data_IF_594949488149
#
_entry.id   IF_594949488149
#
_cell.length_a   1.000
_cell.length_b   1.000
_cell.length_c   1.000
_cell.angle_alpha   90.00
_cell.angle_beta   90.00
_cell.angle_gamma   90.00
#
_symmetry.space_group_name_H-M   'P 1'
#
loop_
_entity.id
_entity.type
_entity.pdbx_description
1 polymer ?
#
# COMPACT_ATOMS: atom_id res chain seq x y z
N UNK A 1 20.31 23.00 6.19
CA UNK A 1 19.30 22.74 7.11
C UNK A 1 18.10 22.44 6.17
N UNK A 2 17.82 21.19 6.66
CA UNK A 2 16.75 20.53 6.09
C UNK A 2 15.29 21.54 6.54
N UNK A 3 14.89 21.70 5.19
CA UNK A 3 13.35 21.93 5.68
C UNK A 3 12.34 21.41 6.37
N UNK A 4 12.34 22.21 7.68
CA UNK A 4 11.16 21.52 8.82
C UNK A 4 9.55 21.56 7.84
N UNK A 5 9.70 22.09 6.78
CA UNK A 5 8.38 21.74 6.27
C UNK A 5 7.63 20.78 5.76
N UNK A 6 6.63 20.26 5.90
CA UNK A 6 6.35 19.10 5.26
C UNK A 6 5.64 19.58 3.49
N UNK A 7 5.81 18.81 2.85
CA UNK A 7 5.66 19.36 1.18
C UNK A 7 3.83 18.91 1.07
N UNK A 8 3.12 18.90 2.27
CA UNK A 8 1.72 18.72 2.34
C UNK A 8 0.88 19.31 3.38
N UNK A 9 -0.04 19.97 3.48
CA UNK A 9 -0.92 19.84 4.68
C UNK A 9 -1.56 18.75 5.27
N UNK A 10 -1.54 18.76 6.70
CA UNK A 10 -1.90 18.51 7.68
C UNK A 10 -3.00 18.71 7.81
N UNK A 11 -4.58 18.23 7.98
CA UNK A 11 -6.37 17.91 8.12
C UNK A 11 -6.56 18.09 9.50
N UNK A 12 -6.41 17.19 9.92
CA UNK A 12 -6.86 16.38 11.00
C UNK A 12 -5.46 16.86 12.22
N UNK A 13 -5.96 16.52 13.17
CA UNK A 13 -5.57 16.67 14.88
C UNK A 13 -4.77 15.24 14.79
N UNK A 14 -5.33 14.54 14.27
CA UNK A 14 -4.33 13.15 14.21
C UNK A 14 -3.31 13.06 13.41
N UNK A 15 -3.55 13.40 12.28
CA UNK A 15 -2.87 13.82 11.34
C UNK A 15 -1.72 14.61 11.70
N UNK A 16 -1.85 15.72 12.72
CA UNK A 16 -0.91 16.76 13.00
C UNK A 16 -0.16 16.02 14.81
N UNK A 17 -0.89 15.09 15.21
CA UNK A 17 0.01 14.00 16.52
C UNK A 17 1.06 13.34 15.90
N UNK A 18 0.15 12.77 14.52
CA UNK A 18 1.28 11.66 13.99
C UNK A 18 2.67 12.27 13.67
N UNK A 19 2.54 13.49 12.54
CA UNK A 19 3.22 14.61 12.06
C UNK A 19 4.18 14.91 13.03
N UNK A 20 4.06 15.02 14.92
CA UNK A 20 5.07 15.75 15.69
C UNK A 20 5.86 14.56 16.45
N UNK A 21 5.02 13.09 16.14
CA UNK A 21 5.92 12.23 16.88
C UNK A 21 7.86 12.27 15.83
N UNK A 22 8.62 12.14 17.20
CA UNK A 22 10.13 12.20 16.72
C UNK A 22 10.32 10.51 15.72
N UNK A 23 9.75 9.44 16.18
CA UNK A 23 9.81 8.90 15.49
C UNK A 23 9.58 8.99 13.52
N UNK A 24 8.32 9.41 13.78
CA UNK A 24 7.85 9.53 11.96
C UNK A 24 8.59 10.91 11.64
N UNK A 25 9.13 11.82 11.93
CA UNK A 25 9.89 12.87 11.54
C UNK A 25 11.18 12.11 10.56
N UNK A 26 12.03 11.20 12.15
CA UNK A 26 13.28 10.98 11.44
C UNK A 26 12.68 9.88 10.44
N UNK A 27 11.63 9.33 10.13
CA UNK A 27 11.47 8.32 9.31
C UNK A 27 11.05 9.37 7.87
N UNK A 28 10.53 10.49 7.86
CA UNK A 28 9.78 11.03 6.92
C UNK A 28 10.62 11.98 6.16
N UNK A 29 12.03 12.45 6.82
CA UNK A 29 13.08 12.92 6.23
C UNK A 29 14.03 11.78 5.87
N UNK A 30 13.85 10.69 6.14
CA UNK A 30 14.87 9.58 5.93
C UNK A 30 14.48 9.05 4.07
N UNK A 31 15.83 8.98 3.79
CA UNK A 31 15.67 8.68 1.63
C UNK A 31 16.64 9.82 1.36
N UNK A 32 17.27 9.36 -0.18
CA UNK A 32 18.15 9.83 -0.97
C UNK A 32 17.30 9.94 -2.37
N UNK A 33 17.55 10.56 -3.55
CA UNK A 33 16.90 10.41 -4.67
C UNK A 33 17.43 8.87 -5.43
N UNK A 34 16.68 7.71 -5.55
CA UNK A 34 17.37 6.62 -6.03
C UNK A 34 16.28 6.04 -6.94
N UNK A 35 16.88 5.09 -7.74
CA UNK A 35 15.89 4.31 -8.57
C UNK A 35 14.77 4.03 -8.07
N UNK A 36 13.34 4.04 -8.73
CA UNK A 36 12.10 3.76 -7.75
C UNK A 36 11.79 4.85 -6.89
N UNK A 37 12.74 5.54 -6.73
CA UNK A 37 12.18 6.74 -5.07
C UNK A 37 13.02 7.86 -5.83
N UNK A 38 12.79 8.57 -7.24
CA UNK A 38 13.62 10.13 -7.83
C UNK A 38 13.58 11.37 -6.34
N UNK A 39 12.15 11.11 -5.93
CA UNK A 39 11.49 11.71 -4.99
C UNK A 39 12.37 12.55 -3.89
N UNK A 40 13.40 10.99 -3.53
CA UNK A 40 13.68 11.04 -2.30
C UNK A 40 13.77 11.00 -1.04
N UNK A 41 13.41 11.85 -0.01
CA UNK A 41 12.85 11.67 1.44
C UNK A 41 11.54 11.07 1.15
N UNK A 42 11.17 10.18 1.84
CA UNK A 42 9.62 9.58 2.09
C UNK A 42 8.48 10.91 2.44
N UNK A 43 8.96 11.82 2.99
CA UNK A 43 7.81 13.17 2.55
C UNK A 43 7.62 13.20 1.63
N UNK A 44 8.83 13.21 0.44
CA UNK A 44 8.13 13.94 -0.87
C UNK A 44 7.13 12.22 -1.18
N UNK A 45 7.70 10.98 -0.84
CA UNK A 45 6.54 9.97 -1.60
C UNK A 45 5.40 10.19 -1.19
N UNK A 46 5.08 10.56 0.20
CA UNK A 46 3.83 10.65 0.65
C UNK A 46 2.81 11.88 0.22
N UNK A 47 3.78 12.73 -0.35
CA UNK A 47 3.08 13.82 -0.52
C UNK A 47 2.58 13.13 -2.14
N UNK A 48 3.36 12.70 -2.98
CA UNK A 48 2.72 12.25 -3.93
C UNK A 48 1.55 11.52 -4.10
N UNK A 49 1.69 10.13 -2.78
CA UNK A 49 0.58 9.90 -2.81
C UNK A 49 -0.64 10.79 -2.51
N UNK A 50 -0.37 11.15 -1.25
CA UNK A 50 -1.90 12.00 -0.80
C UNK A 50 -2.09 13.18 -2.39
N UNK A 51 -1.27 13.44 -3.25
CA UNK A 51 -2.20 14.35 -4.58
C UNK A 51 -2.69 12.63 -5.11
N UNK A 52 -2.30 11.59 -5.17
CA UNK A 52 -3.41 10.85 -5.86
C UNK A 52 -4.63 10.10 -5.32
N UNK A 53 -4.64 10.46 -3.90
CA UNK A 53 -5.85 10.71 -3.04
C UNK A 53 -6.66 11.47 -3.08
N UNK A 54 -6.32 12.59 -3.42
CA UNK A 54 -7.18 14.16 -3.84
C UNK A 54 -7.39 13.95 -5.24
N UNK A 55 -6.55 13.14 -6.44
CA UNK A 55 -7.16 13.07 -7.54
C UNK A 55 -8.55 12.11 -7.83
N UNK A 56 -8.13 10.64 -7.05
CA UNK A 56 -9.47 9.89 -7.00
C UNK A 56 -10.42 9.65 -6.23
N UNK A 57 -10.07 10.27 -4.65
CA UNK A 57 -10.64 9.66 -3.97
C UNK A 57 -10.86 11.03 -3.05
N UNK A 58 -10.98 12.45 -3.46
CA UNK A 58 -11.71 13.54 -2.67
C UNK A 58 -13.07 13.33 -2.10
N UNK A 59 -13.62 12.78 -2.71
CA UNK A 59 -15.25 12.62 -2.03
C UNK A 59 -15.53 11.29 -1.50
N UNK A 60 -14.21 10.44 -1.33
CA UNK A 60 -14.65 9.21 -0.34
C UNK A 60 -14.50 9.10 0.66
N UNK A 61 -15.49 8.42 1.36
CA UNK A 61 -15.36 8.06 2.72
C UNK A 61 -14.47 7.72 3.51
N UNK A 62 -13.40 6.82 2.49
CA UNK A 62 -12.04 6.19 3.17
C UNK A 62 -11.13 6.99 2.59
N UNK A 63 -11.23 8.82 2.17
CA UNK A 63 -10.17 9.56 2.42
C UNK A 63 -9.45 9.34 3.30
N UNK A 64 -9.99 10.07 4.68
CA UNK A 64 -9.37 10.12 6.03
C UNK A 64 -8.47 8.67 5.99
N UNK A 65 -8.83 7.72 5.99
CA UNK A 65 -8.24 6.69 6.24
C UNK A 65 -7.42 6.32 5.04
N UNK A 66 -7.19 6.55 4.12
CA UNK A 66 -6.24 6.50 2.84
C UNK A 66 -4.93 7.84 3.39
N UNK A 67 -5.47 8.76 3.91
CA UNK A 67 -4.25 9.43 4.22
C UNK A 67 -3.80 9.34 5.63
N UNK A 68 -4.12 8.49 6.35
CA UNK A 68 -3.59 8.00 7.69
C UNK A 68 -2.55 6.82 7.25
N UNK A 69 -3.05 5.90 6.33
CA UNK A 69 -1.90 5.23 5.28
C UNK A 69 -0.80 5.59 4.70
N UNK A 70 -0.94 6.71 3.89
CA UNK A 70 -0.22 7.05 3.44
C UNK A 70 0.90 7.88 4.03
N UNK A 71 0.45 8.86 5.25
CA UNK A 71 1.61 9.05 5.99
C UNK A 71 2.67 7.93 6.78
N UNK A 72 2.01 6.95 6.80
CA UNK A 72 2.64 5.86 7.41
C UNK A 72 3.20 4.77 7.30
N UNK A 73 2.83 4.24 5.90
CA UNK A 73 3.09 2.92 5.17
C UNK A 73 4.58 3.05 5.25
N UNK A 74 5.33 3.99 4.59
CA UNK A 74 6.89 3.78 4.55
C UNK A 74 7.85 4.55 5.13
N UNK A 75 7.22 4.97 6.27
CA UNK A 75 8.00 6.36 7.44
C UNK A 75 9.31 5.33 8.16
N UNK A 76 8.89 4.37 8.33
CA UNK A 76 9.85 3.14 9.27
C UNK A 76 10.79 2.07 8.26
N UNK A 77 11.29 2.75 7.15
CA UNK A 77 12.28 2.08 6.35
C UNK A 77 13.93 2.23 6.80
N UNK A 78 13.68 3.37 6.97
CA UNK A 78 15.18 3.72 8.08
C UNK A 78 15.20 2.70 9.20
N UNK A 79 14.58 2.12 9.88
CA UNK A 79 14.51 1.23 11.02
C UNK A 79 14.83 -0.02 10.78
N UNK A 80 14.51 -0.86 9.45
CA UNK A 80 14.84 -1.71 8.97
C UNK A 80 16.37 -2.00 9.08
N UNK A 81 17.39 -3.65 9.88
CA UNK A 81 18.68 -3.66 9.93
C UNK A 81 18.63 -4.55 8.94
N UNK A 82 20.06 -4.03 7.78
CA UNK A 82 20.28 -4.90 6.72
C UNK A 82 21.01 -5.94 7.27
N UNK A 83 21.22 -6.23 7.94
CA UNK A 83 22.09 -7.70 8.64
C UNK A 83 20.69 -8.88 8.76
N UNK A 84 19.79 -8.77 8.99
CA UNK A 84 18.54 -9.79 9.33
C UNK A 84 17.25 -9.52 8.02
N UNK A 85 16.87 -10.93 8.02
CA UNK A 85 15.59 -11.22 7.02
C UNK A 85 14.39 -9.85 7.03
N UNK A 86 14.47 -9.45 6.07
CA UNK A 86 13.12 -8.44 6.10
C UNK A 86 11.92 -8.56 5.86
N UNK A 87 11.51 -9.47 6.98
CA UNK A 87 10.43 -10.11 7.55
C UNK A 87 10.11 -9.96 8.98
N UNK A 88 8.87 -10.53 9.19
CA UNK A 88 8.21 -9.92 10.81
C UNK A 88 8.63 -8.87 11.08
N UNK A 89 8.90 -8.21 12.82
CA UNK A 89 9.59 -7.45 13.48
C UNK A 89 10.16 -6.82 12.64
N UNK A 90 11.32 -7.04 11.14
CA UNK A 90 12.29 -6.45 10.90
C UNK A 90 11.78 -5.60 9.75
N UNK A 91 11.04 -6.29 9.27
CA UNK A 91 9.97 -5.39 7.67
C UNK A 91 9.40 -3.80 8.24
N UNK A 92 10.00 -3.11 7.73
CA UNK A 92 8.98 -1.61 7.38
C UNK A 92 7.92 -1.69 7.93
N UNK A 93 6.90 -1.99 7.13
CA UNK A 93 6.05 -2.49 7.17
C UNK A 93 4.86 -2.84 8.19
N UNK A 94 5.40 -3.59 8.96
CA UNK A 94 4.84 -4.36 10.42
C UNK A 94 5.86 -3.26 11.02
N UNK A 95 6.82 -2.21 11.85
CA UNK A 95 7.21 -1.56 12.43
C UNK A 95 6.26 0.08 11.91
N UNK A 96 5.46 -0.02 10.62
CA UNK A 96 4.93 1.27 10.45
C UNK A 96 3.89 0.73 11.28
N UNK A 97 2.85 -0.06 11.09
CA UNK A 97 1.95 -0.64 12.02
C UNK A 97 1.87 -0.10 13.12
N UNK A 98 2.93 -1.32 13.87
CA UNK A 98 3.45 -1.08 15.52
C UNK A 98 3.31 0.48 15.94
N UNK A 99 4.26 1.04 15.04
CA UNK A 99 3.93 2.83 15.55
C UNK A 99 2.05 3.06 15.45
N UNK A 100 1.63 2.84 14.40
CA UNK A 100 0.40 2.91 14.14
C UNK A 100 -1.07 3.08 14.93
N UNK A 101 -0.52 1.77 15.33
CA UNK A 101 -1.35 0.83 16.96
C UNK A 101 -1.44 2.20 17.84
N UNK A 102 -0.32 2.89 17.98
CA UNK A 102 -0.09 3.76 19.26
C UNK A 102 -1.33 5.19 18.80
N UNK A 103 -1.90 5.34 17.71
CA UNK A 103 -2.46 6.36 16.82
C UNK A 103 -4.06 5.62 17.17
N UNK A 104 -3.94 4.66 16.30
CA UNK A 104 -5.01 4.23 15.38
C UNK A 104 -5.97 2.57 15.93
N UNK A 105 -6.91 3.15 15.75
CA UNK A 105 -7.60 1.61 16.21
C UNK A 105 -8.45 0.89 15.31
N UNK A 106 -8.24 1.71 13.74
CA UNK A 106 -9.06 1.15 13.18
C UNK A 106 -8.06 -0.15 11.96
N UNK A 107 -8.87 -1.37 12.58
CA UNK A 107 -8.26 -2.51 12.37
C UNK A 107 -8.00 -2.58 10.54
N UNK A 108 -8.98 -2.05 9.73
CA UNK A 108 -8.79 -2.00 8.45
C UNK A 108 -7.61 -0.99 7.53
N UNK A 109 -7.34 -0.14 8.76
CA UNK A 109 -6.05 0.93 8.36
C UNK A 109 -4.91 0.14 9.12
N UNK A 110 -4.87 -0.66 9.91
CA UNK A 110 -3.63 -1.24 10.06
C UNK A 110 -3.36 -2.18 9.27
N UNK A 111 -4.33 -3.32 8.91
CA UNK A 111 -4.31 -3.84 8.13
C UNK A 111 -3.67 -3.41 6.81
N UNK A 112 -4.02 -2.35 6.23
CA UNK A 112 -3.19 -1.77 5.02
C UNK A 112 -2.13 -1.55 5.08
N UNK A 113 -1.66 -1.37 5.99
CA UNK A 113 0.18 -0.23 6.40
C UNK A 113 0.61 -1.73 6.57
N UNK A 114 0.28 -2.99 7.43
CA UNK A 114 1.37 -3.88 6.82
C UNK A 114 1.26 -4.49 5.99
N UNK A 115 0.14 -4.84 5.19
CA UNK A 115 0.13 -5.30 4.06
C UNK A 115 0.21 -4.63 2.47
N UNK A 116 0.38 -3.40 2.92
CA UNK A 116 0.94 -2.81 1.85
C UNK A 116 1.59 -3.05 0.27
N UNK A 117 2.68 -3.76 0.62
CA UNK A 117 3.84 -4.08 -0.20
C UNK A 117 3.71 -5.50 -0.82
N UNK A 118 2.42 -6.05 -0.04
CA UNK A 118 1.96 -8.33 -0.18
C UNK A 118 1.75 -8.02 -1.71
N UNK A 119 0.82 -7.69 -2.16
CA UNK A 119 0.80 -7.87 -4.13
C UNK A 119 2.34 -7.42 -4.73
N UNK A 120 2.98 -6.39 -4.32
CA UNK A 120 4.83 -6.26 -4.94
C UNK A 120 5.51 -7.56 -4.70
N UNK A 121 5.37 -7.99 -3.65
CA UNK A 121 6.25 -8.88 -2.81
C UNK A 121 5.92 -9.99 -3.25
N UNK A 122 4.61 -10.52 -3.89
CA UNK A 122 3.97 -11.59 -4.64
C UNK A 122 4.53 -11.44 -5.89
N UNK A 123 4.15 -10.64 -6.99
CA UNK A 123 4.46 -10.51 -8.42
C UNK A 123 6.16 -11.14 -8.14
N UNK A 124 7.43 -10.13 -7.47
CA UNK A 124 8.39 -10.44 -7.20
C UNK A 124 8.75 -11.82 -7.66
N UNK A 125 7.60 -12.61 -6.80
CA UNK A 125 8.38 -14.14 -7.26
C UNK A 125 8.31 -14.49 -8.52
N UNK A 126 7.04 -14.01 -9.20
CA UNK A 126 7.09 -14.29 -10.24
C UNK A 126 8.42 -13.57 -10.91
N UNK A 127 8.38 -12.79 -11.28
CA UNK A 127 9.45 -11.50 -11.98
C UNK A 127 10.67 -11.96 -12.00
N UNK A 128 10.77 -12.03 -10.76
CA UNK A 128 12.81 -12.36 -11.00
C UNK A 128 13.35 -13.96 -10.74
N UNK A 129 12.36 -15.03 -9.44
CA UNK A 129 12.80 -16.47 -9.62
C UNK A 129 11.68 -17.11 -10.70
N UNK A 130 10.73 -16.40 -11.35
CA UNK A 130 9.62 -17.47 -11.96
C UNK A 130 9.15 -18.08 -12.10
N UNK A 131 8.53 -17.87 -10.77
CA UNK A 131 7.86 -18.56 -9.55
C UNK A 131 6.56 -18.00 -9.59
N UNK A 132 5.76 -17.88 -10.55
CA UNK A 132 4.63 -17.58 -10.91
C UNK A 132 3.31 -18.47 -10.49
N UNK A 133 3.60 -19.72 -10.28
CA UNK A 133 2.60 -20.68 -8.78
C UNK A 133 2.26 -19.92 -7.77
N UNK A 134 3.52 -19.83 -6.99
CA UNK A 134 3.79 -19.06 -5.81
C UNK A 134 3.43 -17.45 -5.51
N UNK A 135 3.87 -16.74 -7.12
CA UNK A 135 2.83 -15.39 -6.90
C UNK A 135 1.69 -15.63 -6.90
N UNK A 136 0.98 -16.45 -7.34
CA UNK A 136 -0.36 -16.24 -7.76
C UNK A 136 -0.95 -17.24 -6.10
N UNK A 137 -0.48 -18.24 -5.70
CA UNK A 137 -1.03 -18.36 -4.43
C UNK A 137 -0.97 -17.43 -3.16
N UNK A 138 0.39 -16.85 -3.27
CA UNK A 138 0.54 -15.77 -2.12
C UNK A 138 -0.24 -14.16 -2.36
N UNK A 139 -1.07 -14.10 -3.66
CA UNK A 139 -1.94 -13.27 -4.10
C UNK A 139 -3.39 -13.91 -3.62
N UNK A 140 -3.80 -15.29 -3.89
CA UNK A 140 -5.01 -15.50 -2.87
C UNK A 140 -4.96 -15.68 -1.82
N UNK A 141 -3.69 -15.78 -1.51
CA UNK A 141 -3.82 -15.70 -0.08
C UNK A 141 -3.95 -14.09 0.65
N UNK A 142 -3.35 -13.51 -0.18
CA UNK A 142 -3.44 -11.87 0.72
C UNK A 142 -5.24 -11.42 0.05
N UNK A 143 -5.56 -11.80 -1.11
CA UNK A 143 -6.92 -11.77 -0.92
C UNK A 143 -8.00 -12.18 -0.20
N UNK A 144 -7.98 -13.32 0.14
CA UNK A 144 -8.94 -14.32 1.30
C UNK A 144 -8.17 -13.59 2.83
N UNK A 145 -7.27 -13.22 2.85
CA UNK A 145 -6.91 -12.26 4.20
C UNK A 145 -7.89 -11.10 4.54
N UNK A 146 -7.86 -10.16 3.06
CA UNK A 146 -8.11 -8.63 3.05
C UNK A 146 -9.71 -9.07 3.29
N UNK A 147 -10.26 -9.69 2.76
CA UNK A 147 -11.86 -10.04 2.86
C UNK A 147 -12.53 -8.37 2.37
N UNK A 148 -13.28 -7.92 3.72
CA UNK A 148 -14.37 -6.68 3.16
C UNK A 148 -13.33 -5.55 2.99
N UNK A 149 -12.05 -5.83 3.66
CA UNK A 149 -11.11 -4.55 3.24
C UNK A 149 -10.33 -4.43 2.39
N UNK A 150 -10.62 -5.07 0.93
CA UNK A 150 -9.77 -5.50 -0.43
C UNK A 150 -10.54 -3.59 -0.94
N UNK A 151 -11.37 -3.29 -0.96
CA UNK A 151 -11.88 -2.30 -1.31
C UNK A 151 -10.47 -1.33 -0.58
N UNK A 152 -10.50 -0.77 0.46
CA UNK A 152 -9.64 0.21 0.99
C UNK A 152 -7.83 -0.45 0.49
N UNK A 153 -7.53 -1.58 0.44
CA UNK A 153 -6.31 -2.18 -0.18
C UNK A 153 -6.16 -1.59 -1.36
N UNK A 154 -7.19 -2.10 -2.44
CA UNK A 154 -6.80 -1.41 -3.63
C UNK A 154 -6.85 -0.16 -4.22
N UNK A 155 -7.59 0.74 -3.19
CA UNK A 155 -7.36 2.41 -3.50
C UNK A 155 -6.48 2.57 -3.12
N UNK A 156 -5.74 2.27 -1.99
CA UNK A 156 -4.31 2.54 -1.69
C UNK A 156 -3.48 2.17 -2.32
N UNK A 157 -3.55 0.87 -2.79
CA UNK A 157 -2.45 0.21 -4.12
C UNK A 157 -2.27 0.74 -4.96
N UNK A 158 -3.60 1.39 -5.97
CA UNK A 158 -3.35 2.33 -6.63
C UNK A 158 -2.79 3.83 -6.75
N UNK A 159 -2.87 4.47 -5.20
CA UNK A 159 -2.32 5.87 -4.84
C UNK A 159 -0.79 6.10 -4.65
N UNK A 160 -0.53 4.46 -4.69
CA UNK A 160 1.09 4.53 -4.39
C UNK A 160 1.69 4.05 -5.41
N UNK A 161 0.74 3.27 -6.41
CA UNK A 161 1.42 2.48 -7.40
C UNK A 161 1.80 3.95 -8.79
N UNK A 162 0.76 4.91 -8.82
CA UNK A 162 0.55 5.40 -9.31
C UNK A 162 1.76 7.00 -9.34
N UNK A 163 2.38 6.93 -8.92
CA UNK A 163 3.59 7.77 -8.80
C UNK A 163 4.80 7.89 -9.54
N UNK A 164 5.38 8.85 -10.26
CA UNK A 164 6.79 9.00 -10.78
C UNK A 164 6.26 8.12 -12.03
N UNK A 165 7.81 7.32 -12.26
CA UNK A 165 8.16 6.71 -13.61
C UNK A 165 8.18 5.30 -13.44
N UNK A 166 6.97 5.00 -11.82
CA UNK A 166 7.20 3.28 -11.79
C UNK A 166 6.57 2.86 -12.63
N UNK A 167 7.19 1.30 -12.85
CA UNK A 167 6.37 0.53 -14.21
C UNK A 167 5.23 -0.49 -13.45
N UNK A 168 4.49 -0.20 -14.42
CA UNK A 168 2.90 -0.76 -14.27
C UNK A 168 2.84 -2.07 -14.16
N UNK A 169 3.57 -2.95 -14.78
CA UNK A 169 3.39 -4.12 -14.70
C UNK A 169 2.93 -4.90 -13.60
N UNK A 170 3.56 -4.23 -12.59
CA UNK A 170 3.02 -5.47 -10.88
C UNK A 170 1.80 -4.77 -11.17
N UNK A 171 1.51 -3.76 -10.71
CA UNK A 171 0.16 -3.16 -10.71
C UNK A 171 -1.16 -4.10 -11.84
N UNK A 172 -0.56 -3.98 -13.08
CA UNK A 172 -1.53 -4.52 -14.21
C UNK A 172 -1.67 -6.04 -14.11
N UNK A 173 -0.61 -6.54 -13.64
CA UNK A 173 -0.70 -8.25 -13.22
C UNK A 173 -1.17 -8.77 -12.04
N UNK A 174 -1.28 -7.44 -10.68
CA UNK A 174 -2.34 -7.63 -9.78
C UNK A 174 -3.46 -7.37 -9.64
N UNK A 175 -4.20 -6.74 -10.83
CA UNK A 175 -5.08 -6.07 -11.12
C UNK A 175 -6.62 -7.09 -12.08
N UNK A 176 -5.24 -7.83 -12.87
CA UNK A 176 -5.38 -8.92 -13.92
C UNK A 176 -5.73 -9.97 -12.46
N UNK A 177 -5.38 -10.36 -12.01
CA UNK A 177 -5.52 -11.91 -11.21
C UNK A 177 -6.47 -11.20 -10.20
N UNK A 178 -7.14 -10.19 -9.56
CA UNK A 178 -7.92 -9.63 -8.82
C UNK A 178 -9.23 -9.78 -10.00
N UNK A 179 -9.53 -9.30 -10.90
CA UNK A 179 -10.66 -10.04 -12.07
C UNK A 179 -10.85 -10.80 -12.14
N UNK A 180 -9.71 -11.85 -12.66
CA UNK A 180 -10.13 -13.42 -12.64
C UNK A 180 -10.31 -14.02 -11.39
N UNK A 181 -9.88 -13.82 -10.22
CA UNK A 181 -10.62 -14.48 -9.11
C UNK A 181 -12.03 -14.16 -8.87
N UNK A 182 -12.11 -12.80 -9.07
CA UNK A 182 -14.02 -12.51 -8.90
C UNK A 182 -14.65 -13.10 -10.01
N UNK A 183 -14.10 -13.44 -11.37
CA UNK A 183 -14.76 -14.15 -12.12
C UNK A 183 -14.69 -15.57 -12.05
N UNK A 184 -13.92 -16.18 -11.16
CA UNK A 184 -14.15 -17.49 -10.24
C UNK A 184 -14.94 -17.60 -9.61
N UNK A 185 -15.23 -16.69 -8.70
CA UNK A 185 -16.19 -17.02 -7.73
C UNK A 185 -17.72 -16.16 -7.93
N UNK A 186 -17.62 -15.52 -9.20
CA UNK A 186 -19.15 -15.52 -9.80
C UNK A 186 -18.88 -15.67 -10.46
N UNK A 187 -19.52 -16.99 -11.32
CA UNK A 187 -19.44 -17.39 -12.63
C UNK A 187 -20.56 -17.01 -13.81
N UNK A 188 -20.36 -16.12 -14.77
CA UNK A 188 -21.37 -15.81 -15.51
C UNK A 188 -22.39 -16.43 -15.63
N UNK A 189 -23.53 -15.84 -15.39
CA UNK A 189 -24.95 -16.42 -15.10
C UNK A 189 -25.22 -16.75 -17.22
N UNK A 190 -24.55 -18.16 -17.30
CA UNK A 190 -24.27 -18.89 -18.25
C UNK A 190 -25.87 -18.73 -18.83
N UNK A 191 -26.02 -18.55 -20.07
CA UNK A 191 -27.81 -18.37 -20.99
C UNK A 191 -28.57 -19.96 -20.89
N UNK A 192 -29.62 -19.39 -20.57
CA UNK A 192 -30.57 -20.06 -20.84
C UNK A 192 -30.60 -20.79 -22.15
N UNK A 193 -29.93 -22.19 -22.58
CA UNK A 193 -29.83 -23.43 -23.62
C UNK A 193 -31.64 -23.50 -23.67
N UNK A 194 -32.53 -23.14 -24.11
CA UNK A 194 -33.69 -23.30 -24.34
C UNK A 194 -33.43 -24.29 -25.24
N UNK A 195 -33.23 -25.43 -24.68
CA UNK A 195 -33.64 -26.92 -25.47
C UNK A 195 -34.99 -26.81 -25.61
N UNK A 196 -35.74 -26.42 -26.62
CA UNK A 196 -37.23 -26.85 -27.16
C UNK A 196 -37.41 -27.58 -28.60
N UNK A 197 -37.68 -29.12 -28.04
CA UNK A 197 -37.66 -29.68 -29.46
C UNK A 197 -38.32 -29.72 -30.69
#
# INVERSE_FOLDING_TARGET
MASDELPFSLETDLERRIAADPDWRTGADWGRPRSGHPEGAVKAHIADVLRNIDAFFSESANRERLRLIALIHDTFKFQVDPARPRSGENHHAMKARRFAERYITDADVLDVIELHDEAYNAWQKGARDGKWEKAEQRTESLLAGLGDRLGLYLAFYRCDNMTGDKQQDCFDWFLSLCEQLKSRISPPASEKQTLQE
#
